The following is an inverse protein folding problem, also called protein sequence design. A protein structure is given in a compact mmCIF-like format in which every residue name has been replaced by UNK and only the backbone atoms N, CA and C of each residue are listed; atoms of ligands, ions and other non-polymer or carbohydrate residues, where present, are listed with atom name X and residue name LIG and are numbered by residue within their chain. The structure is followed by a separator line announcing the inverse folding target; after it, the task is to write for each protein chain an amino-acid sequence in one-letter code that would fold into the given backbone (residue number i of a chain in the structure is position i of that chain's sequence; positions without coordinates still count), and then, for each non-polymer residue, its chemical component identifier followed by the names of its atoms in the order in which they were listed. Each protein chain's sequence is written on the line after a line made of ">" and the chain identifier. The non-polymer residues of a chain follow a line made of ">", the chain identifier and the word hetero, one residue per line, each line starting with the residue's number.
data_IF_131098378394
#
_entry.id   IF_131098378394
#
_cell.length_a   1.000
_cell.length_b   1.000
_cell.length_c   1.000
_cell.angle_alpha   90.00
_cell.angle_beta   90.00
_cell.angle_gamma   90.00
#
_symmetry.space_group_name_H-M   'P 1'
#
loop_
_entity.id
_entity.type
_entity.pdbx_description
1 polymer ?
#
# COMPACT_ATOMS: atom_id res chain seq x y z
N UNK A 1 -11.28 -7.37 -20.45
CA UNK A 1 -11.94 -7.84 -19.32
C UNK A 1 -11.11 -7.01 -18.17
N UNK A 2 -10.35 -7.45 -17.57
CA UNK A 2 -9.16 -7.14 -16.94
C UNK A 2 -8.95 -5.47 -16.88
N UNK A 3 -8.34 -4.71 -17.89
CA UNK A 3 -8.61 -3.52 -18.10
C UNK A 3 -9.58 -2.44 -17.75
N UNK A 4 -10.83 -3.20 -17.61
CA UNK A 4 -11.83 -2.78 -17.61
C UNK A 4 -12.50 -2.55 -16.27
N UNK A 5 -11.63 -3.84 -15.32
CA UNK A 5 -11.34 -3.70 -13.72
C UNK A 5 -11.13 -2.85 -13.51
N UNK A 6 -10.01 -2.28 -13.89
CA UNK A 6 -8.91 -1.54 -13.35
C UNK A 6 -9.34 -0.02 -13.62
N UNK A 7 -9.85 0.24 -14.82
CA UNK A 7 -10.47 1.49 -14.84
C UNK A 7 -11.45 1.82 -14.16
N UNK A 8 -12.51 1.05 -13.79
CA UNK A 8 -13.33 1.42 -12.61
C UNK A 8 -13.11 1.45 -11.31
N UNK A 9 -12.08 0.70 -11.09
CA UNK A 9 -11.29 0.62 -10.10
C UNK A 9 -10.66 1.82 -9.47
N UNK A 10 -9.95 2.85 -10.56
CA UNK A 10 -9.32 3.68 -10.63
C UNK A 10 -10.17 5.03 -10.74
N UNK A 11 -11.52 4.84 -11.28
CA UNK A 11 -12.87 6.02 -11.48
C UNK A 11 -13.24 6.20 -10.47
N UNK A 12 -13.37 5.04 -9.65
CA UNK A 12 -13.77 5.34 -7.94
C UNK A 12 -13.43 5.51 -7.38
N UNK A 13 -11.79 5.10 -7.31
CA UNK A 13 -10.79 6.06 -6.54
C UNK A 13 -10.64 7.62 -6.86
N UNK A 14 -11.04 7.91 -8.27
CA UNK A 14 -10.60 9.30 -8.77
C UNK A 14 -11.61 9.78 -8.03
N UNK A 15 -12.88 9.72 -8.02
CA UNK A 15 -14.34 10.18 -7.45
C UNK A 15 -14.67 10.17 -5.71
N UNK A 16 -13.72 9.33 -5.41
CA UNK A 16 -13.59 9.52 -3.67
C UNK A 16 -12.90 11.06 -3.21
N UNK A 17 -13.84 11.74 -2.26
CA UNK A 17 -13.62 12.52 -1.44
C UNK A 17 -11.87 12.26 -0.71
N UNK A 18 -11.75 11.29 -0.52
CA UNK A 18 -10.75 10.90 0.46
C UNK A 18 -8.94 10.68 -0.59
N UNK A 19 -9.35 10.63 -1.88
CA UNK A 19 -8.36 10.45 -3.00
C UNK A 19 -6.89 10.80 -2.77
N UNK A 20 -6.51 12.01 -2.27
CA UNK A 20 -5.60 12.72 -1.82
C UNK A 20 -4.87 12.64 -0.13
N UNK A 21 -5.90 11.39 0.27
CA UNK A 21 -5.80 11.45 2.01
C UNK A 21 -4.33 10.76 2.22
N UNK A 22 -4.16 9.28 1.93
CA UNK A 22 -2.77 8.86 1.39
C UNK A 22 -1.64 9.60 1.70
N UNK A 23 -1.69 10.35 0.54
CA UNK A 23 -0.50 11.25 0.37
C UNK A 23 -0.47 12.53 1.15
N UNK A 24 -1.32 12.94 1.63
CA UNK A 24 -1.45 14.17 2.70
C UNK A 24 -0.77 13.01 4.17
N UNK A 25 -1.42 12.15 4.41
CA UNK A 25 -0.80 11.51 5.35
C UNK A 25 0.44 11.47 5.69
N UNK A 26 0.93 10.98 4.39
CA UNK A 26 2.11 10.80 4.08
C UNK A 26 3.45 11.89 4.37
N UNK A 27 3.11 13.04 3.61
CA UNK A 27 3.82 14.55 4.09
C UNK A 27 3.63 14.80 5.02
N UNK A 28 2.32 14.45 5.78
CA UNK A 28 2.03 15.00 7.12
C UNK A 28 2.89 14.08 8.21
N UNK A 29 3.15 12.87 8.15
CA UNK A 29 4.08 12.20 8.76
C UNK A 29 5.32 12.71 8.73
N UNK A 30 5.88 12.61 7.33
CA UNK A 30 7.15 13.35 7.21
C UNK A 30 7.46 14.92 7.99
N UNK A 31 6.45 15.70 8.01
CA UNK A 31 6.43 17.37 8.38
C UNK A 31 6.81 17.30 9.53
N UNK A 32 5.66 16.54 10.46
CA UNK A 32 5.46 16.22 12.14
C UNK A 32 6.78 15.18 12.71
N UNK A 33 7.66 14.83 11.90
CA UNK A 33 8.69 13.96 12.55
C UNK A 33 9.94 14.96 13.04
N UNK A 34 10.12 16.31 12.24
CA UNK A 34 11.37 16.74 12.51
C UNK A 34 11.02 17.70 14.17
N UNK A 35 9.36 17.98 14.36
CA UNK A 35 9.11 18.59 15.36
C UNK A 35 9.33 17.62 16.50
N UNK A 36 9.31 16.22 16.51
CA UNK A 36 9.18 15.14 17.63
C UNK A 36 10.44 14.97 17.65
N UNK A 37 11.57 14.80 17.07
CA UNK A 37 12.64 14.17 16.92
C UNK A 37 13.90 15.94 17.74
N UNK A 38 13.55 17.15 16.91
CA UNK A 38 14.29 18.22 16.95
C UNK A 38 14.94 18.39 15.47
N UNK A 39 16.11 19.45 15.57
CA UNK A 39 16.97 20.06 14.54
C UNK A 39 18.20 19.19 14.42
N UNK A 40 18.43 18.15 14.76
CA UNK A 40 19.24 17.72 14.30
C UNK A 40 19.30 16.68 12.82
N UNK A 41 20.11 17.20 11.91
CA UNK A 41 20.18 16.81 10.56
C UNK A 41 20.55 15.52 10.36
N UNK A 42 22.10 15.11 11.32
CA UNK A 42 21.95 14.13 10.95
C UNK A 42 21.73 12.76 11.15
N UNK A 43 20.64 13.02 12.66
CA UNK A 43 19.63 11.99 13.11
C UNK A 43 18.61 11.88 12.13
N UNK A 44 17.89 13.06 12.13
CA UNK A 44 17.06 13.09 10.93
C UNK A 44 16.92 12.15 10.10
N UNK A 45 18.32 12.18 8.96
CA UNK A 45 18.47 11.83 7.71
C UNK A 45 19.06 10.41 7.84
N UNK A 46 19.29 9.88 9.28
CA UNK A 46 19.66 8.43 9.54
C UNK A 46 18.00 7.27 9.66
N UNK A 47 17.06 8.05 10.24
CA UNK A 47 15.93 7.87 10.65
C UNK A 47 15.15 7.77 9.39
N UNK A 48 15.18 8.46 8.52
CA UNK A 48 14.60 8.59 7.72
C UNK A 48 13.77 8.11 6.67
N UNK A 49 14.48 6.59 5.71
CA UNK A 49 14.04 5.56 5.47
C UNK A 49 12.76 4.38 6.46
N UNK A 50 13.24 4.85 7.45
CA UNK A 50 11.78 3.87 8.69
C UNK A 50 10.94 5.25 8.39
N UNK A 51 11.06 6.40 9.12
CA UNK A 51 9.75 7.79 8.68
C UNK A 51 8.86 7.00 7.61
N UNK A 52 9.79 7.16 6.40
CA UNK A 52 9.16 6.86 5.11
C UNK A 52 8.27 6.04 4.78
N UNK A 53 9.02 4.34 5.83
CA UNK A 53 8.48 3.44 5.34
C UNK A 53 6.99 3.05 6.26
N UNK A 54 7.19 3.50 7.15
CA UNK A 54 5.69 3.63 8.12
C UNK A 54 5.59 4.56 8.08
N UNK A 55 5.09 5.55 7.14
CA UNK A 55 3.95 6.68 6.46
C UNK A 55 3.84 5.72 5.06
N UNK A 56 4.51 5.13 4.55
CA UNK A 56 3.95 4.72 3.25
C UNK A 56 2.78 3.11 3.73
N UNK A 57 3.22 2.49 4.45
CA UNK A 57 2.51 1.34 5.15
C UNK A 57 1.28 2.19 5.49
N UNK A 58 0.84 2.94 6.35
CA UNK A 58 -0.17 4.02 7.17
C UNK A 58 -1.11 4.13 6.12
N UNK A 59 -0.06 4.76 4.81
CA UNK A 59 -0.45 5.75 3.78
C UNK A 59 -1.30 4.05 2.82
N UNK A 60 -1.04 3.05 2.93
CA UNK A 60 -1.60 1.91 1.87
C UNK A 60 -2.80 1.13 3.29
N UNK A 61 -2.89 1.53 3.93
CA UNK A 61 -3.89 0.73 4.92
C UNK A 61 -5.06 1.95 5.62
N UNK A 62 -5.08 3.26 5.00
CA UNK A 62 -6.00 3.79 4.87
C UNK A 62 -7.34 3.81 4.17
N UNK A 63 -6.95 3.83 2.83
CA UNK A 63 -8.46 3.00 2.14
C UNK A 63 -8.41 1.61 2.25
N UNK A 64 -8.01 0.48 3.53
CA UNK A 64 -8.46 -0.58 3.48
C UNK A 64 -10.06 -0.67 3.52
N UNK A 65 -10.57 -0.12 4.08
CA UNK A 65 -12.07 -0.49 4.68
C UNK A 65 -12.86 0.13 3.45
N UNK A 66 -12.35 0.86 2.33
CA UNK A 66 -13.44 1.28 1.24
C UNK A 66 -13.42 0.27 0.28
N UNK A 67 -11.79 -0.54 0.31
CA UNK A 67 -11.38 -1.04 -1.21
C UNK A 67 -12.39 -2.32 -1.37
N UNK A 68 -13.05 -3.18 -0.47
CA UNK A 68 -14.01 -4.17 -0.90
C UNK A 68 -14.95 -4.05 -0.52
N UNK A 69 -15.06 -3.63 0.86
CA UNK A 69 -16.58 -3.81 1.46
C UNK A 69 -17.74 -3.32 1.15
N UNK A 70 -17.71 -1.88 -0.04
CA UNK A 70 -18.69 -1.39 -0.43
C UNK A 70 -19.23 -2.31 -1.59
N UNK A 71 -18.28 -3.19 -2.71
CA UNK A 71 -18.74 -3.85 -3.66
C UNK A 71 -19.28 -5.31 -3.24
N UNK A 72 -18.78 -5.59 -1.60
CA UNK A 72 -19.62 -7.01 -1.25
C UNK A 72 -20.94 -6.58 -0.43
N UNK A 73 -21.12 -5.35 -0.31
CA UNK A 73 -22.51 -4.56 0.37
C UNK A 73 -23.53 -4.55 -0.53
N UNK A 74 -22.80 -3.78 -2.19
CA UNK A 74 -23.84 -3.99 -3.22
C UNK A 74 -23.98 -4.72 -3.75
N UNK A 75 -23.67 -5.73 -3.13
CA UNK A 75 -23.23 -7.69 -4.59
C UNK A 75 -22.76 -7.45 -5.79
N UNK A 76 -22.19 -6.37 -5.81
CA UNK A 76 -21.01 -6.01 -7.25
C UNK A 76 -20.12 -7.44 -7.38
N UNK A 77 -19.45 -7.85 -6.02
CA UNK A 77 -18.89 -9.10 -5.90
C UNK A 77 -19.69 -10.41 -6.57
N UNK A 78 -20.68 -10.56 -6.07
CA UNK A 78 -21.90 -11.08 -6.33
C UNK A 78 -21.89 -12.03 -8.22
N UNK A 79 -22.25 -10.38 -8.74
CA UNK A 79 -22.63 -9.81 -10.04
C UNK A 79 -21.79 -10.67 -10.79
N UNK A 80 -20.57 -10.03 -10.42
CA UNK A 80 -19.08 -10.73 -11.15
C UNK A 80 -18.72 -12.01 -11.11
N UNK A 81 -18.92 -12.64 -9.92
CA UNK A 81 -18.59 -14.33 -9.46
C UNK A 81 -20.02 -15.13 -10.45
N UNK A 82 -21.66 -14.25 -10.52
CA UNK A 82 -22.31 -15.05 -11.20
C UNK A 82 -21.96 -14.93 -12.99
N UNK A 83 -21.73 -13.95 -13.15
CA UNK A 83 -21.34 -13.72 -14.70
C UNK A 83 -19.84 -14.66 -15.33
N UNK A 84 -19.12 -15.44 -14.02
CA UNK A 84 -18.30 -16.52 -14.33
C UNK A 84 -16.92 -16.01 -14.42
N UNK A 85 -16.93 -14.44 -13.76
CA UNK A 85 -15.64 -13.70 -13.80
C UNK A 85 -14.92 -14.59 -12.91
N UNK A 86 -13.56 -14.92 -12.63
CA UNK A 86 -12.79 -15.05 -11.99
C UNK A 86 -12.24 -13.82 -10.69
N UNK A 87 -12.36 -14.55 -9.37
CA UNK A 87 -12.40 -13.77 -8.13
C UNK A 87 -10.63 -12.87 -8.33
N UNK A 88 -10.11 -14.03 -8.89
CA UNK A 88 -8.71 -13.72 -8.75
C UNK A 88 -8.30 -12.93 -9.56
N UNK A 89 -8.87 -13.06 -10.64
CA UNK A 89 -8.74 -11.48 -11.98
C UNK A 89 -8.72 -9.96 -11.21
N UNK A 90 -10.31 -10.56 -10.60
CA UNK A 90 -11.20 -9.19 -9.94
C UNK A 90 -9.86 -8.28 -9.12
N UNK A 91 -9.56 -9.53 -8.16
CA UNK A 91 -8.75 -8.81 -6.99
C UNK A 91 -6.82 -8.50 -7.81
N UNK A 92 -6.97 -8.99 -8.61
CA UNK A 92 -4.88 -8.16 -9.68
C UNK A 92 -5.59 -7.29 -9.93
N UNK A 93 -6.69 -7.28 -10.14
CA UNK A 93 -7.14 -5.98 -10.97
C UNK A 93 -6.93 -4.63 -10.43
N UNK A 94 -7.79 -4.98 -9.03
CA UNK A 94 -7.51 -3.99 -7.97
C UNK A 94 -6.59 -3.90 -6.90
N UNK A 95 -5.87 -4.95 -7.10
CA UNK A 95 -4.61 -4.38 -6.07
C UNK A 95 -3.58 -3.07 -7.04
N UNK A 96 -3.37 -3.85 -8.42
CA UNK A 96 -3.07 -2.86 -9.72
C UNK A 96 -3.47 -1.37 -9.27
N UNK A 97 -5.01 -1.24 -9.12
CA UNK A 97 -5.96 0.08 -9.26
C UNK A 97 -5.11 0.78 -7.73
N UNK A 98 -5.37 -0.32 -6.59
CA UNK A 98 -4.72 0.54 -5.02
C UNK A 98 -3.58 1.02 -5.25
N UNK A 99 -2.85 0.53 -5.83
CA UNK A 99 -1.36 0.68 -5.87
C UNK A 99 -1.00 1.95 -6.52
N UNK A 100 -1.49 1.89 -7.63
CA UNK A 100 -1.51 3.07 -8.67
C UNK A 100 -2.72 4.52 -8.06
N UNK A 101 -3.06 4.25 -7.12
CA UNK A 101 -3.96 5.13 -6.34
C UNK A 101 -3.60 6.04 -5.32
N UNK A 102 -2.54 5.30 -4.31
CA UNK A 102 -1.96 5.55 -3.14
C UNK A 102 -0.18 6.03 -3.56
N UNK A 103 -0.10 4.33 -4.22
CA UNK A 103 1.67 4.39 -4.23
C UNK A 103 2.36 5.31 -5.61
N UNK A 104 1.81 5.08 -6.55
CA UNK A 104 2.18 6.53 -7.63
C UNK A 104 2.09 8.11 -7.03
N UNK A 105 1.70 8.21 -6.69
CA UNK A 105 1.08 9.84 -5.81
C UNK A 105 2.07 9.81 -4.89
N UNK A 106 2.51 8.86 -4.13
CA UNK A 106 3.06 9.03 -2.77
C UNK A 106 4.60 9.08 -3.15
N UNK A 107 4.86 8.14 -3.81
CA UNK A 107 6.23 8.61 -4.88
C UNK A 107 6.66 9.62 -5.32
N UNK A 108 5.48 10.33 -5.95
CA UNK A 108 5.88 11.27 -6.43
C UNK A 108 5.63 12.79 -5.54
N UNK A 109 5.32 12.29 -4.27
CA UNK A 109 5.67 13.71 -2.98
C UNK A 109 6.82 13.19 -2.09
N UNK A 110 7.25 12.18 -2.52
CA UNK A 110 8.80 11.73 -1.89
C UNK A 110 10.04 12.67 -1.68
N UNK A 111 9.98 13.91 -2.34
CA UNK A 111 11.17 14.91 -2.44
C UNK A 111 10.73 15.58 -1.62
N UNK A 112 9.00 15.98 -1.60
CA UNK A 112 8.72 16.93 -0.22
C UNK A 112 9.37 16.20 1.28
N UNK A 113 9.02 14.94 1.08
CA UNK A 113 9.47 14.16 2.31
C UNK A 113 11.13 14.07 2.89
N UNK A 114 11.67 14.00 1.62
CA UNK A 114 13.29 14.01 1.29
C UNK A 114 13.82 15.37 1.97
N UNK A 115 13.02 16.79 1.47
CA UNK A 115 13.72 17.69 2.09
C UNK A 115 13.32 17.80 3.61
N UNK A 116 11.98 17.84 3.74
CA UNK A 116 11.36 17.50 5.13
C UNK A 116 12.35 16.60 6.39
N UNK A 117 12.97 15.76 5.82
CA UNK A 117 14.06 14.44 6.71
C UNK A 117 15.17 14.82 6.69
N UNK A 118 15.81 15.73 5.88
CA UNK A 118 17.12 15.93 5.82
C UNK A 118 17.98 15.07 4.85
N UNK A 119 16.98 14.22 4.11
CA UNK A 119 17.64 13.25 3.19
C UNK A 119 18.75 14.01 1.89
N UNK A 120 20.11 13.38 1.69
CA UNK A 120 20.51 13.44 0.20
C UNK A 120 19.66 12.98 -0.59
N UNK A 121 20.35 13.76 -1.93
CA UNK A 121 19.82 13.28 -3.79
C UNK A 121 20.07 11.87 -3.60
N UNK A 122 21.28 10.96 -3.02
CA UNK A 122 21.17 9.73 -3.54
C UNK A 122 20.39 8.75 -2.55
N UNK A 123 20.24 9.09 -1.14
CA UNK A 123 19.39 8.32 -0.60
C UNK A 123 17.71 8.72 -1.01
N UNK A 124 17.56 9.71 -1.35
CA UNK A 124 16.07 10.04 -1.69
C UNK A 124 15.94 9.18 -2.78
N UNK A 125 17.15 9.25 -3.78
CA UNK A 125 16.31 8.17 -5.22
C UNK A 125 16.68 6.78 -4.69
N UNK A 126 17.24 6.34 -4.00
CA UNK A 126 17.81 4.44 -3.41
C UNK A 126 15.82 4.18 -2.81
N UNK A 127 15.42 5.56 -1.90
CA UNK A 127 14.33 5.25 -1.06
C UNK A 127 13.27 4.90 -2.35
N UNK A 128 13.27 5.87 -3.55
CA UNK A 128 12.30 5.78 -4.32
C UNK A 128 11.93 4.47 -4.87
N UNK A 129 13.46 3.90 -5.01
CA UNK A 129 13.50 3.05 -5.97
C UNK A 129 12.84 1.59 -5.14
N UNK A 130 13.18 1.58 -4.33
CA UNK A 130 13.01 0.55 -2.61
C UNK A 130 11.53 0.93 -2.94
N UNK A 131 10.94 1.96 -2.51
CA UNK A 131 9.53 2.07 -2.54
C UNK A 131 8.89 1.46 -3.78
N UNK A 132 9.09 1.59 -5.11
CA UNK A 132 8.67 1.30 -6.21
C UNK A 132 8.66 0.07 -6.33
N UNK A 133 9.22 -1.07 -5.98
CA UNK A 133 9.47 -2.61 -5.27
C UNK A 133 8.65 -2.69 -4.38
N UNK A 134 8.82 -2.13 -3.27
CA UNK A 134 7.97 -2.88 -1.75
C UNK A 134 6.74 -2.59 -1.89
N UNK A 135 5.92 -1.28 -2.29
CA UNK A 135 4.74 -0.74 -2.40
C UNK A 135 3.75 -1.65 -2.74
N UNK A 136 4.08 -2.30 -4.16
CA UNK A 136 3.31 -3.18 -4.69
C UNK A 136 2.54 -3.85 -3.95
N UNK A 137 3.55 -4.76 -2.87
CA UNK A 137 3.12 -6.00 -1.79
C UNK A 137 2.71 -5.13 -0.58
N UNK A 138 2.28 -3.92 -0.31
CA UNK A 138 1.88 -3.36 0.58
C UNK A 138 0.75 -2.65 0.11
N UNK A 139 0.21 -3.11 -1.23
CA UNK A 139 -0.98 -2.79 -1.87
C UNK A 139 -1.62 -4.47 -1.79
N UNK A 140 -0.69 -5.34 -2.36
CA UNK A 140 -1.36 -6.56 -2.38
C UNK A 140 -2.05 -7.11 -0.98
N UNK A 141 -0.49 -7.10 -0.35
CA UNK A 141 -1.36 -7.55 1.80
C UNK A 141 -2.31 -6.51 1.94
N UNK A 142 -2.65 -5.27 1.81
CA UNK A 142 -4.08 -4.06 2.56
C UNK A 142 -4.72 -4.55 1.41
N UNK A 143 -5.09 -5.71 0.25
CA UNK A 143 -6.63 -5.53 -0.59
C UNK A 143 -6.79 -7.37 -0.31
N UNK A 144 -5.42 -7.85 0.69
CA UNK A 144 -5.91 -9.33 0.92
C UNK A 144 -6.62 -9.07 2.94
N UNK A 145 -5.79 -7.77 3.37
CA UNK A 145 -6.34 -7.94 4.52
C UNK A 145 -7.96 -7.00 4.25
N UNK A 146 -8.05 -6.35 3.46
CA UNK A 146 -9.54 -5.89 3.03
C UNK A 146 -10.47 -6.76 2.53
N UNK A 147 -10.40 -7.89 2.03
CA UNK A 147 -11.07 -9.17 1.81
C UNK A 147 -11.32 -9.55 2.95
N UNK A 148 -10.53 -10.19 3.78
CA UNK A 148 -11.05 -11.02 5.01
C UNK A 148 -11.54 -10.24 6.40
N UNK A 149 -11.86 -8.82 5.92
CA UNK A 149 -12.18 -7.90 6.57
C UNK A 149 -13.41 -7.04 6.63
N UNK A 150 -14.01 -8.05 4.94
CA UNK A 150 -15.27 -7.12 4.25
C UNK A 150 -16.61 -7.03 5.42
N UNK A 151 -16.45 -8.22 5.70
CA UNK A 151 -17.77 -7.85 6.28
C UNK A 151 -17.94 -7.77 8.36
N UNK A 152 -16.51 -6.98 8.27
CA UNK A 152 -16.75 -7.67 10.23
C UNK A 152 -17.19 -5.60 9.66
N UNK A 153 -17.88 -5.40 11.14
CA UNK A 153 -17.66 -4.44 11.68
C UNK A 153 -16.36 -3.86 12.46
N UNK A 154 -15.25 -2.27 12.02
CA UNK A 154 -14.82 -2.48 12.55
C UNK A 154 -13.12 -2.69 11.38
N UNK A 155 -13.38 -3.02 10.30
CA UNK A 155 -12.44 -3.82 9.74
C UNK A 155 -11.06 -3.17 9.71
N UNK A 156 -11.08 -1.93 9.32
CA UNK A 156 -9.87 -1.34 9.61
C UNK A 156 -8.91 -1.81 10.37
N UNK A 157 -9.03 -1.77 11.64
CA UNK A 157 -8.31 -2.13 12.53
C UNK A 157 -7.57 -3.43 12.71
N UNK A 158 -8.53 -4.37 12.19
CA UNK A 158 -8.34 -5.91 12.20
C UNK A 158 -7.56 -5.87 10.64
N UNK A 159 -7.40 -5.61 9.71
CA UNK A 159 -6.57 -5.00 8.36
C UNK A 159 -5.43 -5.01 8.82
N UNK A 160 -5.29 -3.60 9.75
CA UNK A 160 -3.89 -3.67 10.32
C UNK A 160 -3.12 -3.92 11.01
N UNK A 161 -3.97 -5.03 11.78
CA UNK A 161 -3.59 -6.45 12.57
C UNK A 161 -2.68 -7.30 11.80
N UNK A 162 -3.29 -7.79 10.94
CA UNK A 162 -3.01 -8.66 9.80
C UNK A 162 -1.85 -8.14 8.68
N UNK A 163 -1.64 -7.08 8.08
CA UNK A 163 -0.86 -6.71 7.31
C UNK A 163 0.33 -6.54 8.19
N UNK A 164 0.34 -5.74 9.13
CA UNK A 164 1.58 -5.27 10.22
C UNK A 164 2.78 -6.35 9.71
N UNK A 165 2.34 -7.67 10.81
CA UNK A 165 3.67 -8.96 10.89
C UNK A 165 3.58 -9.18 8.98
N UNK A 166 2.64 -9.30 8.32
CA UNK A 166 3.30 -9.79 6.96
C UNK A 166 4.11 -8.21 5.92
N UNK A 167 3.85 -7.34 6.39
CA UNK A 167 4.54 -6.74 5.79
C UNK A 167 6.20 -6.44 6.33
N UNK A 168 6.64 -7.36 7.72
CA UNK A 168 7.50 -6.52 8.27
C UNK A 168 8.69 -7.06 7.02
N UNK A 169 8.98 -7.91 6.82
CA UNK A 169 10.18 -8.38 5.58
C UNK A 169 10.27 -6.73 3.93
N UNK A 170 8.87 -6.78 3.95
CA UNK A 170 8.74 -5.56 2.89
C UNK A 170 9.70 -4.51 3.81
N UNK A 171 8.87 -3.74 4.65
CA UNK A 171 10.09 -2.86 5.15
C UNK A 171 11.30 -3.26 5.57
N UNK A 172 11.28 -4.56 6.66
CA UNK A 172 13.00 -4.49 6.78
C UNK A 172 13.97 -4.37 5.77
N UNK A 173 13.43 -4.99 4.63
CA UNK A 173 14.23 -4.71 3.02
C UNK A 173 14.06 -3.23 2.42
N UNK A 174 13.29 -3.08 2.74
CA UNK A 174 12.48 -1.32 2.24
C UNK A 174 13.51 -0.31 3.22
N UNK A 175 13.20 -0.58 4.78
CA UNK A 175 14.19 0.50 5.15
C UNK A 175 16.29 0.51 5.25
N UNK A 176 16.46 -1.11 5.00
CA UNK A 176 18.12 -1.60 4.51
C UNK A 176 17.80 -1.34 3.09
N UNK A 177 17.35 -0.43 2.19
CA UNK A 177 17.72 -0.71 1.26
C UNK A 177 19.39 -0.27 0.58
N UNK A 178 19.80 -0.01 1.43
CA UNK A 178 21.96 0.67 1.39
C UNK A 178 22.12 -0.91 1.46
N UNK A 179 21.75 -1.37 2.51
CA UNK A 179 22.28 -3.51 2.32
C UNK A 179 22.81 -3.73 1.02
N UNK A 180 23.60 -4.54 0.89
CA UNK A 180 23.81 -5.59 -0.27
C UNK A 180 22.91 -6.49 -0.22
N UNK A 181 21.82 -6.62 -1.36
CA UNK A 181 21.46 -7.79 -1.99
C UNK A 181 20.01 -7.25 -1.33
N UNK A 182 19.55 -5.97 -0.13
CA UNK A 182 18.30 -5.69 0.37
C UNK A 182 17.13 -5.65 -0.84
N UNK A 183 17.82 -4.75 -1.92
CA UNK A 183 17.03 -4.57 -2.96
C UNK A 183 16.11 -5.73 -3.89
N UNK A 184 17.19 -6.80 -3.99
CA UNK A 184 16.58 -8.03 -4.62
C UNK A 184 15.79 -8.83 -3.67
N UNK A 185 15.91 -8.87 -2.52
CA UNK A 185 14.96 -8.91 -1.54
C UNK A 185 13.92 -8.56 -0.85
N UNK A 186 13.79 -7.18 -1.22
CA UNK A 186 12.48 -6.99 -1.19
C UNK A 186 11.76 -6.63 -2.51
N UNK A 187 12.21 -7.09 -3.66
CA UNK A 187 11.33 -7.32 -5.18
C UNK A 187 11.35 -8.62 -4.96
N UNK A 188 11.80 -9.67 -4.20
CA UNK A 188 11.27 -11.17 -4.63
C UNK A 188 10.57 -11.31 -3.24
N UNK A 189 10.12 -10.70 -2.08
CA UNK A 189 9.05 -10.61 -1.35
C UNK A 189 7.98 -9.86 -1.61
N UNK A 190 8.31 -8.62 -2.27
CA UNK A 190 7.03 -7.87 -2.94
C UNK A 190 6.43 -8.59 -4.30
N UNK A 191 7.09 -9.78 -5.41
CA UNK A 191 6.93 -10.61 -6.30
C UNK A 191 5.91 -11.95 -5.30
N UNK A 192 6.69 -12.54 -3.99
CA UNK A 192 5.90 -13.41 -3.69
C UNK A 192 4.17 -12.57 -2.94
N UNK A 193 4.42 -12.02 -2.06
CA UNK A 193 2.89 -10.97 -2.23
C UNK A 193 2.03 -11.04 -2.72
N UNK A 194 2.68 -10.16 -4.32
CA UNK A 194 1.50 -10.16 -5.74
C UNK A 194 1.41 -11.45 -6.02
N UNK A 195 2.01 -12.49 -5.99
CA UNK A 195 1.50 -13.76 -6.70
C UNK A 195 0.69 -14.61 -5.60
N UNK A 196 0.89 -14.27 -4.58
CA UNK A 196 -0.19 -14.89 -3.43
C UNK A 196 -1.43 -14.10 -3.06
N UNK A 197 -1.52 -12.95 -3.14
CA UNK A 197 -2.53 -11.93 -2.41
C UNK A 197 -3.96 -12.13 -3.23
N UNK A 198 -4.06 -12.31 -5.09
CA UNK A 198 -5.40 -12.46 -5.85
C UNK A 198 -5.73 -13.68 -5.36
N UNK A 199 -5.19 -14.73 -4.99
CA UNK A 199 -5.85 -16.29 -4.67
C UNK A 199 -5.91 -16.00 -2.75
N UNK A 200 -5.25 -15.26 -2.31
CA UNK A 200 -5.56 -15.58 -0.82
C UNK A 200 -6.92 -14.86 -0.50
N UNK A 201 -7.12 -13.35 -1.23
CA UNK A 201 -8.13 -12.47 -1.30
C UNK A 201 -9.94 -12.62 -1.83
N UNK A 202 -9.30 -13.47 -3.51
CA UNK A 202 -10.24 -14.53 -3.52
C UNK A 202 -10.94 -15.13 -2.91
N UNK A 203 -10.28 -16.06 -2.22
CA UNK A 203 -11.00 -16.97 -1.32
C UNK A 203 -11.28 -16.52 -0.29
N UNK A 204 -11.07 -15.40 0.20
CA UNK A 204 -11.78 -14.66 1.13
C UNK A 204 -13.59 -14.34 1.04
N UNK A 205 -13.74 -14.04 -0.41
CA UNK A 205 -14.39 -13.68 -1.09
C UNK A 205 -15.36 -14.63 -1.48
N UNK A 206 -14.87 -15.59 -1.41
CA UNK A 206 -16.05 -16.61 -1.85
C UNK A 206 -16.43 -17.63 -0.18
N UNK A 207 -17.31 -16.85 -0.26
CA UNK A 207 -18.25 -16.98 1.10
C UNK A 207 -19.45 -18.05 0.81
N UNK A 208 -19.65 -19.29 1.00
CA UNK A 208 -20.70 -20.01 0.40
C UNK A 208 -22.42 -19.79 0.71
#
# INVERSE_FOLDING_TARGET
>A
MFWLLIRRDLTLIARSPALWMPVMFFVLVAALFPFAVGPDARLLARIAPGVVWVAALLAALLPVETLIAPDVEDGTIDQLASRGIAMEMVVAARILAHWLGFAVPLIAALPVAAVLLGMDGAAARRLALALLLGTPALAALGTVAAALTATLRGGGALAGLIVLPLALPILIFGVGADAPGALKLLAAASLVALAVSPFAAAAALKQD
#
